data_IF_227042660886
#
_entry.id   IF_227042660886
#
_cell.length_a   1.000
_cell.length_b   1.000
_cell.length_c   1.000
_cell.angle_alpha   90.00
_cell.angle_beta   90.00
_cell.angle_gamma   90.00
#
_symmetry.space_group_name_H-M   'P 1'
#
loop_
_entity.id
_entity.type
_entity.pdbx_description
1 polymer ?
#
# COMPACT_ATOMS: atom_id res chain seq x y z
N UNK A 1 10.15 5.88 -1.54
CA UNK A 1 8.70 5.84 -1.21
C UNK A 1 7.52 5.90 -1.92
N UNK A 2 7.43 7.51 -2.15
CA UNK A 2 6.91 8.10 -3.07
C UNK A 2 6.57 7.49 -4.70
N UNK A 3 7.28 7.12 -5.20
CA UNK A 3 7.29 6.21 -6.14
C UNK A 3 6.47 4.98 -6.46
N UNK A 4 6.58 4.44 -5.35
CA UNK A 4 5.65 2.78 -4.72
C UNK A 4 4.05 3.27 -4.61
N UNK A 5 4.18 4.51 -3.84
CA UNK A 5 2.72 5.18 -3.30
C UNK A 5 2.31 5.54 -4.63
N UNK A 6 2.77 6.44 -5.68
CA UNK A 6 2.09 6.53 -6.66
C UNK A 6 1.63 5.30 -7.68
N UNK A 7 2.62 4.61 -7.88
CA UNK A 7 2.09 3.40 -8.62
C UNK A 7 0.96 2.71 -7.78
N UNK A 8 1.17 2.11 -6.80
CA UNK A 8 -0.08 1.31 -5.95
C UNK A 8 -1.20 2.25 -6.15
N UNK A 9 -1.43 3.27 -5.95
CA UNK A 9 -2.67 4.58 -5.73
C UNK A 9 -3.25 4.93 -7.26
N UNK A 10 -2.55 4.59 -8.18
CA UNK A 10 -3.15 5.02 -9.47
C UNK A 10 -3.10 3.63 -10.51
N UNK A 11 -2.28 2.51 -9.47
CA UNK A 11 -2.79 0.68 -9.93
C UNK A 11 -4.11 0.58 -9.63
N UNK A 12 -4.60 0.94 -8.35
CA UNK A 12 -5.37 0.93 -7.41
C UNK A 12 -7.02 1.54 -8.50
N UNK A 13 -6.55 3.05 -8.61
CA UNK A 13 -7.61 3.78 -9.41
C UNK A 13 -7.72 2.76 -10.76
N UNK A 14 -6.68 2.44 -11.62
CA UNK A 14 -7.17 1.80 -13.14
C UNK A 14 -8.07 1.15 -13.04
N UNK A 15 -7.78 -0.05 -12.00
CA UNK A 15 -8.26 -1.05 -11.88
C UNK A 15 -10.02 -0.57 -11.20
N UNK A 16 -10.32 0.34 -10.64
CA UNK A 16 -11.80 0.83 -10.27
C UNK A 16 -12.29 1.28 -11.68
N UNK A 17 -11.70 2.11 -12.25
CA UNK A 17 -12.24 2.89 -13.60
C UNK A 17 -12.57 1.45 -14.83
N UNK A 18 -11.57 0.47 -14.38
CA UNK A 18 -11.78 -0.60 -15.60
C UNK A 18 -12.73 -1.95 -14.85
N UNK A 19 -13.67 -1.93 -13.79
CA UNK A 19 -14.50 -2.89 -12.95
C UNK A 19 -13.63 -4.05 -12.70
N UNK A 20 -12.19 -3.74 -12.15
CA UNK A 20 -11.59 -5.43 -12.36
C UNK A 20 -12.06 -5.47 -10.49
N UNK A 21 -11.37 -6.56 -9.62
CA UNK A 21 -11.49 -6.68 -8.54
C UNK A 21 -10.39 -6.34 -8.13
N UNK A 22 -10.53 -5.79 -6.73
CA UNK A 22 -9.84 -4.43 -5.92
C UNK A 22 -9.13 -5.24 -4.77
N UNK A 23 -7.52 -5.11 -5.00
CA UNK A 23 -7.05 -5.53 -3.75
C UNK A 23 -6.85 -4.77 -2.44
N UNK A 24 -7.30 -3.59 -2.12
CA UNK A 24 -7.55 -2.44 -1.11
C UNK A 24 -8.28 -2.85 -0.11
N UNK A 25 -9.05 -3.28 -0.25
CA UNK A 25 -10.61 -4.27 0.75
C UNK A 25 -9.72 -5.34 1.42
N UNK A 26 -9.33 -6.38 0.91
CA UNK A 26 -8.78 -7.52 1.43
C UNK A 26 -7.69 -7.47 1.86
N UNK A 27 -6.64 -6.08 1.63
CA UNK A 27 -4.95 -6.09 1.99
C UNK A 27 -5.81 -5.49 3.77
N UNK A 28 -6.80 -4.01 3.62
CA UNK A 28 -7.43 -3.44 5.27
C UNK A 28 -7.80 -4.61 6.40
N UNK A 29 -8.29 -5.63 5.71
CA UNK A 29 -9.05 -6.63 6.48
C UNK A 29 -7.86 -7.45 7.02
N UNK A 30 -6.53 -7.83 6.27
CA UNK A 30 -5.66 -8.52 6.53
C UNK A 30 -4.59 -7.49 7.69
N UNK A 31 -4.95 -6.68 7.97
CA UNK A 31 -4.24 -5.29 8.89
C UNK A 31 -2.69 -5.14 8.22
N UNK A 32 -1.57 -4.42 9.06
CA UNK A 32 -0.42 -4.07 8.33
C UNK A 32 0.39 -5.13 7.97
N UNK A 33 1.18 -5.55 6.98
CA UNK A 33 2.13 -6.17 6.78
C UNK A 33 2.88 -6.02 8.13
N UNK A 34 3.48 -7.54 8.52
CA UNK A 34 4.45 -8.33 9.20
C UNK A 34 5.71 -7.45 9.18
N UNK A 35 6.14 -7.15 7.60
CA UNK A 35 6.97 -6.26 7.49
C UNK A 35 7.82 -5.07 7.50
N UNK A 36 6.67 -4.58 8.49
CA UNK A 36 6.29 -3.29 8.67
C UNK A 36 6.37 -2.88 10.09
N UNK A 37 7.34 -1.78 10.72
CA UNK A 37 6.75 -1.38 11.91
C UNK A 37 5.80 0.08 11.75
N UNK A 38 5.00 -0.11 12.82
CA UNK A 38 3.86 0.76 12.83
C UNK A 38 3.79 1.58 14.76
N UNK A 39 3.88 3.07 13.94
CA UNK A 39 3.70 4.31 15.22
C UNK A 39 3.65 5.87 14.44
N UNK A 40 2.81 6.24 15.75
CA UNK A 40 2.11 7.57 16.01
C UNK A 40 3.13 8.37 14.66
N UNK A 41 2.57 9.56 13.71
CA UNK A 41 3.36 10.34 13.24
C UNK A 41 3.09 11.68 13.72
N UNK A 42 4.07 12.54 13.91
CA UNK A 42 3.89 13.77 14.66
C UNK A 42 2.76 14.81 13.78
N UNK A 43 2.03 14.08 12.74
CA UNK A 43 0.69 15.00 12.27
C UNK A 43 -0.81 13.83 12.86
N UNK A 44 -1.94 14.98 13.81
CA UNK A 44 -2.56 14.22 14.33
C UNK A 44 -3.30 13.56 13.06
N UNK A 45 -4.10 12.26 13.47
CA UNK A 45 -4.79 11.50 12.80
C UNK A 45 -3.88 11.04 11.25
N UNK A 46 -2.47 10.87 11.33
CA UNK A 46 -1.42 10.21 10.70
C UNK A 46 -0.90 8.76 11.00
N UNK A 47 -0.24 8.11 10.53
CA UNK A 47 0.07 6.81 10.78
C UNK A 47 1.49 6.71 9.82
N UNK A 48 3.01 6.63 10.52
CA UNK A 48 4.17 6.48 10.13
C UNK A 48 4.10 4.80 10.22
N UNK A 49 4.78 3.82 8.65
CA UNK A 49 4.82 3.15 8.52
C UNK A 49 6.24 3.10 7.98
N UNK A 50 7.10 2.41 8.70
CA UNK A 50 8.78 2.30 8.91
C UNK A 50 8.93 0.91 8.35
N UNK A 51 9.83 0.57 7.08
CA UNK A 51 10.60 -0.60 6.80
C UNK A 51 11.86 -0.88 6.44
N UNK A 52 12.58 -1.34 6.18
CA UNK A 52 14.15 -1.54 5.69
C UNK A 52 14.20 -0.91 4.58
N UNK A 53 13.31 -0.31 3.53
CA UNK A 53 13.14 0.49 2.00
C UNK A 53 13.01 1.98 2.59
N UNK A 54 12.67 2.24 3.74
CA UNK A 54 11.98 3.79 4.63
C UNK A 54 10.92 3.78 4.80
N UNK A 55 9.99 4.92 5.08
CA UNK A 55 9.09 5.18 5.60
C UNK A 55 8.32 6.16 5.10
N UNK A 56 7.13 5.92 5.45
CA UNK A 56 5.64 6.52 4.96
C UNK A 56 4.99 7.15 5.82
N UNK A 57 4.31 8.29 5.88
CA UNK A 57 3.25 9.28 6.57
C UNK A 57 1.96 9.08 6.19
N UNK A 58 1.02 8.85 6.03
CA UNK A 58 -0.39 8.66 5.56
C UNK A 58 -1.55 8.45 5.88
N UNK A 59 -3.37 8.16 5.71
CA UNK A 59 -4.04 8.15 6.66
C UNK A 59 -3.36 6.89 7.21
N UNK A 60 -4.60 5.89 8.40
CA UNK A 60 -4.63 5.13 8.72
C UNK A 60 -5.03 3.92 7.49
N UNK A 61 -6.11 4.08 6.76
CA UNK A 61 -6.31 3.56 5.98
C UNK A 61 -5.13 3.15 4.42
N UNK A 62 -4.74 4.38 4.02
CA UNK A 62 -3.92 4.38 3.27
C UNK A 62 -2.87 3.59 3.92
N UNK A 63 -1.84 3.66 5.45
CA UNK A 63 -0.99 2.90 5.70
C UNK A 63 -0.95 1.57 5.82
N UNK A 64 -2.09 1.13 6.55
CA UNK A 64 -2.39 -0.54 6.75
C UNK A 64 -2.12 -1.09 5.20
N UNK A 65 -3.06 -0.60 3.84
CA UNK A 65 -2.69 -0.97 2.60
C UNK A 65 -1.43 -1.22 2.06
N UNK A 66 -0.86 0.10 2.04
CA UNK A 66 0.32 0.38 1.57
C UNK A 66 1.34 -0.22 1.98
N UNK A 67 1.56 -1.02 3.26
CA UNK A 67 2.45 -1.28 4.45
C UNK A 67 2.69 -2.69 3.23
N UNK A 68 1.56 -3.19 2.83
CA UNK A 68 1.76 -4.44 1.85
C UNK A 68 2.99 -4.28 0.49
N UNK A 69 3.18 -2.94 0.20
CA UNK A 69 3.64 -2.61 -1.06
C UNK A 69 5.13 -1.80 -1.10
N UNK A 70 5.60 -1.55 0.60
CA UNK A 70 6.80 -0.90 1.03
C UNK A 70 8.01 -1.68 0.66
N UNK A 71 7.76 -2.88 0.90
CA UNK A 71 9.22 -3.95 0.57
C UNK A 71 8.85 -4.73 -1.12
N UNK A 72 7.86 -4.45 -1.76
CA UNK A 72 7.64 -4.75 -3.00
C UNK A 72 8.58 -4.60 -4.32
N UNK A 73 9.05 -4.51 -5.00
CA UNK A 73 10.24 -4.28 -5.98
C UNK A 73 8.97 -3.26 -6.59
N UNK A 74 9.33 -2.36 -8.08
CA UNK A 74 8.30 -1.70 -8.71
C UNK A 74 8.05 -2.36 -9.69
N UNK A 75 8.81 -3.33 -10.17
CA UNK A 75 8.07 -4.34 -11.02
C UNK A 75 7.27 -4.94 -10.24
N UNK A 76 7.31 -5.64 -8.98
CA UNK A 76 5.79 -6.46 -8.12
C UNK A 76 5.13 -5.83 -8.25
N UNK A 77 5.17 -4.33 -7.86
CA UNK A 77 4.01 -3.45 -7.91
C UNK A 77 2.63 -3.54 -9.19
N UNK A 78 3.65 -3.02 -10.06
CA UNK A 78 2.72 -2.91 -11.53
C UNK A 78 2.66 -4.47 -11.91
N UNK A 79 3.01 -6.05 -11.56
CA UNK A 79 2.11 -6.89 -11.91
C UNK A 79 1.42 -6.99 -11.25
N UNK A 80 1.38 -6.27 -9.82
CA UNK A 80 -0.37 -6.64 -9.18
C UNK A 80 -1.07 -5.88 -9.11
N UNK A 81 -0.60 -4.19 -9.38
CA UNK A 81 -1.83 -3.46 -10.26
C UNK A 81 -2.30 -4.05 -11.84
N UNK A 82 -1.18 -4.46 -12.33
CA UNK A 82 -2.38 -5.33 -13.73
C UNK A 82 -3.01 -6.54 -13.47
N UNK A 83 -2.51 -7.54 -12.30
CA UNK A 83 -2.93 -8.54 -12.26
C UNK A 83 -4.49 -9.10 -11.01
N UNK A 84 -3.66 -8.21 -10.27
CA UNK A 84 -4.58 -8.15 -8.56
C UNK A 84 -3.87 -9.45 -7.74
N UNK A 85 -4.44 -9.28 -6.96
CA UNK A 85 -3.49 -9.99 -5.83
C UNK A 85 -3.71 -11.28 -6.15
N UNK A 86 -3.21 -11.98 -6.44
CA UNK A 86 -3.21 -13.57 -6.50
C UNK A 86 -3.48 -14.62 -5.60
N UNK A 87 -4.79 -14.63 -5.34
CA UNK A 87 -5.69 -16.00 -4.25
C UNK A 87 -5.09 -17.08 -4.13
#
# INVERSE_FOLDING_TARGET
MTEKYLLWRWGSFMRMVLSLPLSGPQLFKQGYSSDVSVGPANIPWRIETTSSAGSAILSETDSTIFSHFMLKSVDQIINMAREGLRT
#
